data_IF_812732583012
#
_entry.id   IF_812732583012
#
_cell.length_a   1.000
_cell.length_b   1.000
_cell.length_c   1.000
_cell.angle_alpha   90.00
_cell.angle_beta   90.00
_cell.angle_gamma   90.00
#
_symmetry.space_group_name_H-M   'P 1'
#
loop_
_entity.id
_entity.type
_entity.pdbx_description
1 polymer ?
#
# COMPACT_ATOMS: atom_id res chain seq x y z
N UNK A 1 -5.71 -12.17 8.77
CA UNK A 1 -5.47 -10.96 7.73
C UNK A 1 -5.78 -9.85 8.33
N UNK A 2 -4.62 -8.87 8.35
CA UNK A 2 -4.47 -7.89 9.26
C UNK A 2 -4.74 -6.54 8.90
N UNK A 3 -4.93 -6.26 7.58
CA UNK A 3 -5.69 -4.77 7.02
C UNK A 3 -6.71 -5.39 6.23
N UNK A 4 -8.06 -3.91 6.37
CA UNK A 4 -9.32 -4.77 6.23
C UNK A 4 -9.75 -3.83 4.79
N UNK A 5 -10.65 -4.57 3.83
CA UNK A 5 -11.16 -4.45 2.70
C UNK A 5 -10.83 -2.14 2.45
N UNK A 6 -10.27 -1.93 2.07
CA UNK A 6 -10.61 -0.34 1.96
C UNK A 6 -9.26 0.23 2.95
N UNK A 7 -8.51 -0.28 3.78
CA UNK A 7 -7.87 -0.08 4.25
C UNK A 7 -6.56 0.99 3.50
N UNK A 8 -5.50 1.59 5.19
CA UNK A 8 -4.39 2.01 4.69
C UNK A 8 -3.53 1.39 4.78
N UNK A 9 -2.05 1.17 3.69
CA UNK A 9 -1.08 1.09 4.17
C UNK A 9 -0.18 2.04 4.32
N UNK A 10 1.49 2.35 5.10
CA UNK A 10 2.21 2.99 5.06
C UNK A 10 3.69 2.61 5.60
N UNK A 11 4.38 3.14 4.69
CA UNK A 11 5.64 1.96 4.89
C UNK A 11 6.66 3.55 4.94
N UNK A 12 8.07 3.49 5.99
CA UNK A 12 9.03 4.34 5.86
C UNK A 12 9.61 3.65 4.68
N UNK A 13 10.77 4.34 3.27
CA UNK A 13 11.69 3.82 3.10
C UNK A 13 12.92 4.16 3.01
N UNK A 14 14.04 3.84 2.89
CA UNK A 14 15.51 4.36 2.24
C UNK A 14 15.09 4.03 0.61
N UNK A 15 15.40 5.24 -0.31
CA UNK A 15 14.92 5.23 -1.62
C UNK A 15 16.31 4.78 -2.24
N UNK A 16 15.85 3.52 -2.99
CA UNK A 16 17.12 2.36 -3.14
C UNK A 16 16.89 2.12 -4.52
N UNK A 17 17.65 1.13 -5.12
CA UNK A 17 16.90 0.04 -6.44
C UNK A 17 15.84 -0.75 -6.17
N UNK A 18 15.24 -0.99 -5.18
CA UNK A 18 14.02 -1.87 -5.05
C UNK A 18 12.78 -0.90 -4.66
N UNK A 19 13.39 0.49 -4.49
CA UNK A 19 11.73 1.27 -4.79
C UNK A 19 10.90 0.95 -5.39
N UNK A 20 11.21 0.96 -6.87
CA UNK A 20 10.59 0.47 -7.53
C UNK A 20 9.52 -0.86 -8.15
N UNK A 21 10.13 -1.56 -7.33
CA UNK A 21 9.58 -2.84 -6.50
C UNK A 21 8.71 -2.87 -5.70
N UNK A 22 8.76 -2.19 -4.88
CA UNK A 22 7.66 -2.35 -3.96
C UNK A 22 6.44 -1.63 -4.40
N UNK A 23 6.85 -0.10 -4.83
CA UNK A 23 6.18 0.48 -5.90
C UNK A 23 5.05 0.14 -6.79
N UNK A 24 5.27 -1.05 -7.38
CA UNK A 24 4.51 -2.18 -7.99
C UNK A 24 4.01 -2.62 -7.16
N UNK A 25 4.37 -3.61 -6.10
CA UNK A 25 3.79 -4.46 -5.64
C UNK A 25 2.73 -3.60 -4.49
N UNK A 26 2.63 -2.61 -4.07
CA UNK A 26 1.79 -1.70 -3.73
C UNK A 26 0.46 -1.03 -4.46
N UNK A 27 0.97 -0.81 -6.15
CA UNK A 27 -0.10 -0.42 -7.06
C UNK A 27 -1.14 -1.48 -6.94
N UNK A 28 -0.69 -3.01 -6.89
CA UNK A 28 -0.97 -3.86 -7.73
C UNK A 28 -2.49 -4.66 -6.45
N UNK A 29 -2.21 -3.86 -5.18
CA UNK A 29 -2.81 -3.94 -4.18
C UNK A 29 -3.60 -3.09 -2.93
N UNK A 30 -3.65 -1.95 -4.02
CA UNK A 30 -3.83 -0.54 -3.51
C UNK A 30 -5.20 0.22 -4.56
N UNK A 31 -6.19 0.67 -4.48
CA UNK A 31 -6.62 1.59 -5.28
C UNK A 31 -5.59 3.06 -6.07
N UNK A 32 -4.76 3.38 -4.92
CA UNK A 32 -3.86 4.14 -5.12
C UNK A 32 -2.51 4.35 -4.15
N UNK A 33 -1.50 5.27 -5.06
CA UNK A 33 0.05 4.71 -3.83
C UNK A 33 0.38 6.34 -4.13
N UNK A 34 1.06 6.54 -3.32
CA UNK A 34 1.66 7.90 -2.91
C UNK A 34 2.91 7.63 -2.34
N UNK A 35 3.68 8.48 -2.71
CA UNK A 35 5.09 8.62 -2.10
C UNK A 35 5.43 10.18 -1.74
N UNK A 36 6.15 10.35 -0.71
CA UNK A 36 6.38 11.77 -0.09
C UNK A 36 7.48 11.99 0.64
N UNK A 37 8.06 13.02 0.92
CA UNK A 37 9.16 13.16 1.78
C UNK A 37 8.28 13.96 2.90
N UNK A 38 8.23 13.46 4.07
CA UNK A 38 7.55 14.78 5.86
C UNK A 38 8.93 15.84 5.70
N UNK A 39 8.16 17.25 5.66
CA UNK A 39 8.78 18.32 6.26
C UNK A 39 9.14 17.58 7.74
N UNK A 40 9.29 16.89 8.36
CA UNK A 40 9.94 16.77 8.93
C UNK A 40 11.14 15.76 9.04
N UNK A 41 11.40 15.12 8.02
CA UNK A 41 12.47 14.64 7.77
C UNK A 41 13.80 15.15 7.21
N UNK A 42 14.78 15.28 7.64
CA UNK A 42 16.02 15.87 7.32
C UNK A 42 16.31 16.22 6.08
N UNK A 43 16.84 17.08 5.42
CA UNK A 43 17.18 16.94 3.75
C UNK A 43 18.25 16.39 3.28
N UNK A 44 18.94 15.90 3.77
CA UNK A 44 20.39 14.83 3.42
C UNK A 44 19.83 13.21 3.23
N UNK A 45 18.18 13.00 3.94
CA UNK A 45 18.24 11.66 4.04
C UNK A 45 17.23 11.58 3.05
N UNK A 46 17.62 9.92 2.65
CA UNK A 46 17.57 9.69 1.27
C UNK A 46 15.90 8.64 1.55
N UNK A 47 15.01 8.90 3.05
CA UNK A 47 13.80 8.18 3.15
C UNK A 47 12.72 9.25 2.71
N UNK A 48 11.24 8.24 1.80
CA UNK A 48 10.52 8.62 2.04
C UNK A 48 9.36 7.91 2.74
N UNK A 49 7.95 8.37 2.55
CA UNK A 49 7.03 7.41 3.01
C UNK A 49 5.91 6.96 2.03
N UNK A 50 5.67 5.64 1.65
CA UNK A 50 4.80 5.01 0.63
C UNK A 50 3.51 4.72 1.47
N UNK A 51 2.65 5.16 0.61
CA UNK A 51 1.28 5.12 1.28
C UNK A 51 0.47 4.23 0.20
N UNK A 52 0.18 3.09 0.75
CA UNK A 52 -1.00 2.50 -0.22
C UNK A 52 -2.81 2.92 0.44
N UNK A 53 -3.22 3.29 -0.67
CA UNK A 53 -4.49 3.88 0.01
C UNK A 53 -5.25 3.00 -0.80
N UNK A 54 -6.60 2.18 -0.12
CA UNK A 54 -7.95 1.41 -0.46
C UNK A 54 -7.37 0.06 -0.84
N UNK A 55 -7.23 -0.95 0.45
CA UNK A 55 -6.92 -1.95 -0.24
C UNK A 55 -7.36 -3.09 -0.72
N UNK A 56 -7.57 -3.24 -1.71
CA UNK A 56 -7.88 -4.48 -2.60
C UNK A 56 -7.86 -5.90 -2.15
N UNK A 57 -8.99 -6.26 -1.08
CA UNK A 57 -9.24 -7.46 -0.79
C UNK A 57 -9.70 -8.09 -1.94
N UNK A 58 -8.60 -9.42 -1.86
CA UNK A 58 -9.34 -10.20 -2.92
C UNK A 58 -10.57 -10.56 -2.95
N UNK A 59 -11.61 -11.03 -3.54
CA UNK A 59 -12.52 -10.98 -3.14
C UNK A 59 -12.99 -12.61 -2.27
N UNK A 60 -13.43 -11.90 -0.96
CA UNK A 60 -13.36 -13.45 0.05
C UNK A 60 -14.64 -14.06 -0.97
N UNK A 61 -14.15 -15.48 -1.17
CA UNK A 61 -14.80 -16.04 -2.09
C UNK A 61 -16.42 -16.32 -1.58
N UNK A 62 -17.12 -16.30 -2.51
CA UNK A 62 -18.58 -16.39 -2.57
C UNK A 62 -19.03 -17.14 -1.81
N UNK A 63 -20.23 -16.77 -0.15
CA UNK A 63 -20.86 -17.71 -0.04
C UNK A 63 -22.03 -17.52 -1.17
N UNK A 64 -22.05 -18.26 -2.19
CA UNK A 64 -23.09 -19.12 -2.77
C UNK A 64 -24.25 -19.63 -1.58
N UNK A 65 -25.11 -18.75 -1.51
CA UNK A 65 -26.14 -19.46 -0.72
C UNK A 65 -27.22 -18.71 -1.12
N UNK A 66 -27.02 -19.44 -2.68
CA UNK A 66 -28.79 -20.03 -3.16
C UNK A 66 -29.06 -21.48 -2.66
N UNK A 67 -29.67 -21.62 -2.08
CA UNK A 67 -30.94 -23.01 -1.80
C UNK A 67 -32.39 -22.23 -1.17
N UNK A 68 -33.36 -22.53 -2.02
CA UNK A 68 -34.66 -22.25 -2.10
C UNK A 68 -35.40 -22.29 -0.42
#
# INVERSE_FOLDING_TARGET
RWLKPGGRFVAKIFMGPDFQELARAVRARFDSVKTFKPNSSRAESKEIFELGLGFKSAPVGGENRSEA
#
